data_IF_633917686574
#
_entry.id   IF_633917686574
#
_cell.length_a   1.000
_cell.length_b   1.000
_cell.length_c   1.000
_cell.angle_alpha   90.00
_cell.angle_beta   90.00
_cell.angle_gamma   90.00
#
_symmetry.space_group_name_H-M   'P 1'
#
loop_
_entity.id
_entity.type
_entity.pdbx_description
1 polymer ?
#
# COMPACT_ATOMS: atom_id res chain seq x y z
N UNK A 1 -22.86 -4.66 4.78
CA UNK A 1 -22.48 -3.41 4.77
C UNK A 1 -21.61 -3.50 3.31
N UNK A 2 -21.96 -3.06 2.11
CA UNK A 2 -20.97 -2.78 0.92
C UNK A 2 -19.91 -1.66 1.78
N UNK A 3 -18.66 -2.63 1.24
CA UNK A 3 -17.49 -1.56 0.99
C UNK A 3 -17.55 -0.73 -0.17
N UNK A 4 -17.08 0.89 0.71
CA UNK A 4 -16.69 1.65 -0.67
C UNK A 4 -16.00 1.30 -1.45
N UNK A 5 -15.80 1.96 -2.90
CA UNK A 5 -14.62 1.83 -3.93
C UNK A 5 -13.64 2.95 -2.94
N UNK A 6 -12.68 2.33 -3.15
CA UNK A 6 -11.30 3.27 -2.30
C UNK A 6 -10.51 3.75 -3.65
N UNK A 7 -10.52 5.33 -3.77
CA UNK A 7 -9.61 6.04 -4.74
C UNK A 7 -8.21 5.58 -4.58
N UNK A 8 -7.49 4.73 -5.37
CA UNK A 8 -6.07 4.59 -5.04
C UNK A 8 -5.10 5.39 -6.29
N UNK A 9 -4.09 5.84 -5.86
CA UNK A 9 -3.30 6.54 -6.82
C UNK A 9 -1.96 6.48 -6.50
N UNK A 10 -1.05 6.20 -7.82
CA UNK A 10 0.19 6.01 -7.85
C UNK A 10 1.38 7.18 -8.12
N UNK A 11 1.65 7.48 -7.31
CA UNK A 11 2.98 8.74 -7.62
C UNK A 11 3.65 8.18 -8.57
N UNK A 12 4.11 7.36 -8.90
CA UNK A 12 4.97 6.87 -10.37
C UNK A 12 4.49 6.48 -11.39
N UNK A 13 3.38 6.44 -11.14
CA UNK A 13 2.57 6.22 -12.46
C UNK A 13 2.62 4.59 -12.48
N UNK A 14 3.31 3.78 -11.91
CA UNK A 14 3.08 2.19 -11.83
C UNK A 14 2.66 2.24 -10.65
N UNK A 15 1.70 0.78 -10.64
CA UNK A 15 1.19 0.12 -9.42
C UNK A 15 2.34 -0.70 -9.02
N UNK A 16 2.14 -0.52 -7.47
CA UNK A 16 3.42 -1.64 -6.63
C UNK A 16 2.24 -3.02 -6.45
N UNK A 17 2.33 -4.08 -7.39
CA UNK A 17 1.56 -5.28 -6.76
C UNK A 17 1.61 -5.78 -5.47
N UNK A 18 2.91 -5.68 -5.00
CA UNK A 18 3.48 -6.15 -4.03
C UNK A 18 2.83 -5.37 -2.44
N UNK A 19 1.97 -4.34 -3.00
CA UNK A 19 1.82 -3.32 -1.80
C UNK A 19 -0.04 -3.74 -2.04
N UNK A 20 -0.20 -4.36 -2.89
CA UNK A 20 -1.69 -4.73 -2.89
C UNK A 20 -2.47 -5.34 -1.86
N UNK A 21 -3.82 -5.03 -1.36
CA UNK A 21 -4.31 -5.92 -0.38
C UNK A 21 -4.11 -7.68 -0.71
N UNK A 22 -4.08 -7.96 -1.80
CA UNK A 22 -3.76 -9.40 -2.64
C UNK A 22 -2.68 -9.93 -1.68
N UNK A 23 -1.66 -9.43 -1.54
CA UNK A 23 -0.28 -9.57 -1.37
C UNK A 23 0.44 -9.50 0.28
N UNK A 24 -1.25 -9.53 0.85
CA UNK A 24 -1.15 -9.62 2.60
C UNK A 24 -1.95 -10.67 3.00
N UNK A 25 -1.45 -10.66 4.47
CA UNK A 25 -2.41 -11.73 5.29
C UNK A 25 -3.49 -10.96 4.98
N UNK A 26 -5.12 -11.96 5.17
CA UNK A 26 -6.01 -11.62 5.23
C UNK A 26 -6.42 -11.29 6.24
N UNK A 27 -6.83 -9.86 6.75
CA UNK A 27 -6.97 -9.19 7.81
C UNK A 27 -7.99 -9.28 8.99
N UNK A 28 -8.95 -10.39 8.39
CA UNK A 28 -10.28 -11.03 9.35
C UNK A 28 -9.48 -12.22 9.87
N UNK A 29 -8.88 -12.52 9.12
CA UNK A 29 -7.97 -14.25 9.93
C UNK A 29 -6.29 -13.34 11.07
N UNK A 30 -5.99 -12.33 10.45
CA UNK A 30 -5.13 -11.65 11.50
C UNK A 30 -5.72 -11.13 12.82
N UNK A 31 -7.33 -10.53 12.69
CA UNK A 31 -8.18 -10.52 13.79
C UNK A 31 -8.49 -11.20 14.95
N UNK A 32 -8.88 -12.10 14.41
CA UNK A 32 -9.29 -13.84 14.46
C UNK A 32 -7.90 -14.31 15.28
N UNK A 33 -6.66 -14.04 15.09
CA UNK A 33 -5.78 -14.67 16.15
C UNK A 33 -5.15 -13.50 16.94
N UNK A 34 -5.42 -12.66 16.76
CA UNK A 34 -5.60 -11.32 18.13
C UNK A 34 -5.98 -11.99 19.29
N UNK A 35 -7.08 -11.86 19.17
CA UNK A 35 -8.13 -12.92 19.74
C UNK A 35 -7.85 -14.08 20.28
N UNK A 36 -7.62 -14.89 19.57
CA UNK A 36 -7.47 -16.26 19.94
C UNK A 36 -6.48 -16.23 21.19
N UNK A 37 -5.25 -15.68 20.72
CA UNK A 37 -4.08 -15.77 21.96
C UNK A 37 -4.10 -14.96 22.98
N UNK A 38 -5.20 -14.17 22.77
CA UNK A 38 -5.22 -12.67 23.71
C UNK A 38 -3.89 -11.78 23.64
N UNK A 39 -3.35 -11.45 22.33
CA UNK A 39 -2.13 -10.59 21.86
C UNK A 39 -2.51 -9.40 22.15
N UNK A 40 -3.93 -8.58 22.07
CA UNK A 40 -3.54 -7.04 22.24
C UNK A 40 -5.25 -7.02 22.14
N UNK A 41 -5.83 -5.87 22.82
CA UNK A 41 -7.11 -5.55 22.13
C UNK A 41 -7.60 -4.49 21.04
N UNK A 42 -8.55 -4.47 20.34
CA UNK A 42 -9.21 -4.12 18.86
C UNK A 42 -10.01 -3.05 19.63
N UNK A 43 -9.44 -1.44 19.70
CA UNK A 43 -10.38 -0.76 20.04
C UNK A 43 -11.74 0.15 19.10
N UNK A 44 -11.02 0.51 17.83
CA UNK A 44 -11.23 0.42 16.91
C UNK A 44 -10.57 -0.05 15.23
N UNK A 45 -11.31 0.59 14.56
CA UNK A 45 -11.17 0.27 13.16
C UNK A 45 -11.75 1.23 12.17
N UNK A 46 -10.17 1.71 11.31
CA UNK A 46 -10.76 3.06 10.25
C UNK A 46 -10.70 2.60 9.01
N UNK A 47 -12.09 2.64 7.99
CA UNK A 47 -12.07 1.85 6.67
C UNK A 47 -11.61 3.30 5.99
N UNK A 48 -10.62 2.80 5.25
CA UNK A 48 -9.74 3.76 3.93
C UNK A 48 -10.87 4.16 2.70
N UNK A 49 -10.88 5.48 3.19
CA UNK A 49 -11.22 6.23 1.47
C UNK A 49 -11.12 5.73 0.69
N UNK A 50 -9.37 5.84 0.67
CA UNK A 50 -8.60 6.59 -0.95
C UNK A 50 -7.25 6.30 0.15
N UNK A 51 -6.41 6.19 -0.90
CA UNK A 51 -4.68 5.89 -0.87
C UNK A 51 -4.34 6.53 -1.96
N UNK A 52 -2.67 7.37 -1.42
CA UNK A 52 -1.76 7.45 -2.24
C UNK A 52 -0.27 6.97 -2.08
N UNK A 53 -0.16 6.18 -3.21
CA UNK A 53 0.90 5.32 -2.51
C UNK A 53 2.35 5.86 -3.88
N UNK A 54 3.72 5.65 -3.37
CA UNK A 54 4.49 6.06 -3.92
C UNK A 54 4.51 4.79 -5.41
N UNK A 55 4.08 3.93 -5.46
CA UNK A 55 3.77 2.49 -6.74
C UNK A 55 5.43 2.33 -6.87
N UNK A 56 5.61 1.39 -7.77
CA UNK A 56 7.01 0.69 -8.26
C UNK A 56 8.02 2.27 -8.77
N UNK A 57 8.74 2.73 -7.61
CA UNK A 57 9.66 3.10 -7.55
C UNK A 57 10.34 3.18 -8.66
N UNK A 58 11.16 1.98 -8.70
CA UNK A 58 12.52 1.40 -9.38
C UNK A 58 12.15 1.44 -10.56
N UNK A 59 11.10 0.90 -10.87
CA UNK A 59 10.61 1.03 -12.74
C UNK A 59 11.35 2.58 -13.37
N UNK A 60 10.56 3.50 -12.32
CA UNK A 60 10.39 5.16 -13.10
C UNK A 60 11.10 6.33 -12.15
N UNK A 61 12.09 5.50 -11.31
CA UNK A 61 12.07 6.84 -10.18
C UNK A 61 12.90 7.96 -10.69
N UNK A 62 12.23 9.21 -10.40
CA UNK A 62 12.32 10.33 -10.82
C UNK A 62 14.01 10.99 -11.00
N UNK A 63 14.52 10.66 -9.81
CA UNK A 63 15.78 10.99 -9.22
C UNK A 63 16.66 10.01 -9.69
N UNK A 64 16.08 9.24 -10.34
CA UNK A 64 17.62 8.46 -11.39
C UNK A 64 17.57 8.85 -12.67
N UNK A 65 16.39 9.19 -13.52
CA UNK A 65 16.60 9.74 -14.53
C UNK A 65 17.07 11.01 -14.70
N UNK A 66 16.89 12.16 -13.64
CA UNK A 66 17.69 13.42 -13.58
C UNK A 66 18.95 13.28 -13.10
N UNK A 67 19.11 12.22 -12.05
CA UNK A 67 20.98 11.84 -12.76
C UNK A 67 21.76 11.63 -13.64
N UNK A 68 21.10 10.75 -14.14
CA UNK A 68 21.17 10.35 -15.69
C UNK A 68 21.53 11.17 -16.84
N UNK A 69 20.58 11.85 -16.65
CA UNK A 69 20.39 13.19 -17.62
C UNK A 69 21.85 14.18 -17.52
N UNK A 70 22.11 14.60 -15.83
CA UNK A 70 23.08 15.82 -15.31
C UNK A 70 24.23 14.79 -15.97
N UNK A 71 24.52 13.26 -15.85
CA UNK A 71 25.87 12.84 -16.33
C UNK A 71 26.11 12.81 -17.57
N UNK A 72 24.94 12.67 -18.40
CA UNK A 72 25.54 13.08 -20.26
C UNK A 72 25.16 14.00 -20.66
N UNK A 73 25.52 15.14 -19.85
CA UNK A 73 25.32 16.65 -20.31
C UNK A 73 27.02 17.16 -19.90
#
# INVERSE_FOLDING_TARGET
>A
MARPAIDARFFSGVTDISELPSAYKNAASVRRQIEHYGLAEIVDEVIPYGCIMAGDWAANAPWRKKKQARASA
#
